data_IF_573572015078
#
_entry.id   IF_573572015078
#
_cell.length_a   1.000
_cell.length_b   1.000
_cell.length_c   1.000
_cell.angle_alpha   90.00
_cell.angle_beta   90.00
_cell.angle_gamma   90.00
#
_symmetry.space_group_name_H-M   'P 1'
#
loop_
_entity.id
_entity.type
_entity.pdbx_description
1 polymer ?
#
# COMPACT_ATOMS: atom_id res chain seq x y z
N UNK A 1 59.97 37.82 -49.75
CA UNK A 1 59.66 38.32 -49.07
C UNK A 1 58.73 38.13 -47.72
N UNK A 2 59.22 37.65 -46.54
CA UNK A 2 58.46 38.20 -45.01
C UNK A 2 57.33 36.83 -45.59
N UNK A 3 56.97 35.98 -44.09
CA UNK A 3 57.51 36.07 -42.58
C UNK A 3 56.46 34.42 -42.10
N UNK A 4 56.95 33.76 -40.95
CA UNK A 4 56.78 33.08 -40.19
C UNK A 4 54.84 32.80 -39.78
N UNK A 5 54.49 31.95 -39.70
CA UNK A 5 54.41 31.56 -38.05
C UNK A 5 53.97 30.22 -37.96
N UNK A 6 54.77 29.84 -36.69
CA UNK A 6 54.61 28.14 -35.78
C UNK A 6 53.07 27.80 -35.04
N UNK A 7 52.76 26.42 -35.25
CA UNK A 7 52.66 26.02 -34.31
C UNK A 7 52.69 24.21 -34.25
N UNK A 8 52.77 23.64 -33.04
CA UNK A 8 52.59 22.19 -33.22
C UNK A 8 51.91 21.41 -32.91
N UNK A 9 52.02 20.10 -32.81
CA UNK A 9 51.64 18.90 -32.28
C UNK A 9 51.49 18.91 -30.92
N UNK A 10 50.88 17.58 -30.48
CA UNK A 10 51.85 16.97 -28.97
C UNK A 10 51.77 15.53 -29.05
N UNK A 11 52.17 14.57 -29.54
CA UNK A 11 52.73 13.14 -28.40
C UNK A 11 51.64 12.80 -27.72
N UNK A 12 51.65 11.27 -28.39
CA UNK A 12 51.67 9.92 -27.68
C UNK A 12 51.50 10.18 -25.98
N UNK A 13 50.53 9.12 -25.49
CA UNK A 13 50.44 8.91 -24.20
C UNK A 13 49.78 7.73 -23.87
N UNK A 14 49.83 6.50 -23.14
CA UNK A 14 49.29 5.36 -22.87
C UNK A 14 48.31 4.90 -22.32
N UNK A 15 47.28 4.21 -22.02
CA UNK A 15 46.28 4.06 -21.09
C UNK A 15 46.53 3.83 -20.10
N UNK A 16 45.44 4.04 -18.99
CA UNK A 16 44.62 2.81 -18.60
C UNK A 16 43.06 3.08 -18.29
N UNK A 17 42.43 1.94 -19.10
CA UNK A 17 40.78 2.01 -18.76
C UNK A 17 40.39 2.05 -17.31
N UNK A 18 39.33 3.13 -16.77
CA UNK A 18 39.23 3.28 -16.25
C UNK A 18 37.58 2.90 -15.79
N UNK A 19 37.13 1.79 -15.46
CA UNK A 19 35.82 0.78 -15.16
C UNK A 19 34.79 1.47 -14.04
N UNK A 20 34.91 2.69 -14.23
CA UNK A 20 33.72 3.58 -13.06
C UNK A 20 32.44 3.01 -13.28
N UNK A 21 32.25 1.46 -12.78
CA UNK A 21 31.06 1.02 -12.36
C UNK A 21 30.79 1.98 -11.59
N UNK A 22 29.44 2.33 -11.81
CA UNK A 22 28.22 3.13 -10.98
C UNK A 22 27.64 1.95 -10.34
N UNK A 23 27.67 1.62 -9.39
CA UNK A 23 26.73 0.93 -8.55
C UNK A 23 26.25 1.75 -8.21
N UNK A 24 25.16 1.72 -8.04
CA UNK A 24 23.89 2.44 -7.51
C UNK A 24 24.03 2.26 -5.96
N UNK A 25 24.09 3.30 -5.48
CA UNK A 25 24.46 3.21 -3.55
C UNK A 25 23.10 2.93 -3.42
N UNK A 26 22.86 0.97 -3.62
CA UNK A 26 21.73 0.71 -2.14
C UNK A 26 22.62 0.75 -1.28
N UNK A 27 22.13 1.47 -0.22
CA UNK A 27 22.84 1.51 1.23
C UNK A 27 22.92 0.18 2.12
N UNK A 28 23.93 -0.35 2.20
CA UNK A 28 24.33 -1.88 2.88
C UNK A 28 23.66 -1.01 4.24
N UNK A 29 22.98 -1.42 4.60
CA UNK A 29 22.10 -1.22 5.74
C UNK A 29 22.92 -2.38 6.74
N UNK A 30 23.91 -1.80 7.35
CA UNK A 30 24.47 -2.35 8.77
C UNK A 30 23.80 -3.32 9.42
N UNK A 31 24.09 -4.48 9.61
CA UNK A 31 23.45 -5.34 10.48
C UNK A 31 23.27 -4.70 12.16
N UNK A 32 24.42 -3.84 11.96
CA UNK A 32 24.30 -3.03 13.66
C UNK A 32 23.45 -2.30 13.94
N UNK A 33 22.67 -1.89 12.46
CA UNK A 33 20.95 -0.46 12.49
C UNK A 33 20.20 -1.69 12.82
N UNK A 34 20.11 -2.91 12.40
CA UNK A 34 18.89 -3.79 12.65
C UNK A 34 18.70 -4.05 13.96
N UNK A 35 19.90 -4.50 14.53
CA UNK A 35 19.87 -4.97 16.07
C UNK A 35 19.90 -3.90 16.96
N UNK A 36 19.53 -2.51 17.17
CA UNK A 36 19.61 -1.36 17.60
C UNK A 36 18.13 -0.94 17.62
N UNK A 37 17.42 -1.17 15.99
CA UNK A 37 16.24 -0.58 16.00
C UNK A 37 15.08 -1.58 16.61
N UNK A 38 15.75 -2.80 16.70
CA UNK A 38 14.58 -4.05 17.37
C UNK A 38 14.93 -3.65 19.16
N UNK A 39 16.03 -3.25 19.66
CA UNK A 39 16.06 -3.01 21.15
C UNK A 39 15.33 -1.45 21.62
N UNK A 40 15.39 -0.93 20.49
CA UNK A 40 14.34 0.20 20.87
C UNK A 40 12.73 0.53 20.52
N UNK A 41 12.44 -0.51 19.74
CA UNK A 41 10.93 -1.17 19.66
C UNK A 41 10.99 -2.05 20.54
N UNK A 42 11.55 -3.25 21.28
CA UNK A 42 11.17 -3.84 22.59
C UNK A 42 11.01 -3.18 23.52
N UNK A 43 12.19 -1.80 23.67
CA UNK A 43 11.74 -1.24 24.27
C UNK A 43 10.91 -0.08 24.99
N UNK A 44 9.82 0.37 24.02
CA UNK A 44 8.78 0.70 23.89
C UNK A 44 7.61 0.21 23.83
N UNK A 45 7.81 -0.71 23.38
CA UNK A 45 6.58 -2.14 23.93
C UNK A 45 6.44 -2.54 24.99
N UNK A 46 7.89 -2.30 25.92
CA UNK A 46 7.36 -2.75 27.47
C UNK A 46 6.81 -1.21 28.05
N UNK A 47 7.49 -0.18 27.38
CA UNK A 47 6.58 0.94 28.06
C UNK A 47 5.25 1.06 27.73
N UNK A 48 4.59 0.74 26.72
CA UNK A 48 3.36 1.07 26.18
C UNK A 48 2.56 0.85 26.99
N UNK A 49 1.48 2.06 27.80
CA UNK A 49 0.59 1.54 28.56
C UNK A 49 -0.56 1.13 28.12
N UNK A 50 -1.83 0.54 28.85
CA UNK A 50 -2.93 -0.47 28.67
C UNK A 50 -3.63 1.19 27.82
N UNK A 51 -3.73 2.43 27.60
CA UNK A 51 -5.00 3.05 26.89
C UNK A 51 -4.10 2.57 25.27
N UNK A 52 -2.75 3.07 25.20
CA UNK A 52 -2.24 3.17 23.97
C UNK A 52 -1.91 1.73 23.39
N UNK A 53 -2.24 0.33 24.01
CA UNK A 53 -2.31 -1.21 23.98
C UNK A 53 -3.70 -1.10 22.88
N UNK A 54 -4.58 -0.26 23.47
CA UNK A 54 -6.13 -0.49 23.54
C UNK A 54 -6.48 0.28 22.51
N UNK A 55 -5.79 1.36 22.24
CA UNK A 55 -5.92 2.43 21.00
C UNK A 55 -5.27 1.55 19.90
N UNK A 56 -4.61 0.75 19.19
CA UNK A 56 -4.08 0.35 18.67
C UNK A 56 -5.07 -1.31 18.37
N UNK A 57 -5.56 -2.23 19.26
CA UNK A 57 -6.62 -2.96 18.33
C UNK A 57 -7.93 -2.09 17.90
N UNK A 58 -7.95 -0.87 18.83
CA UNK A 58 -9.25 0.00 18.16
C UNK A 58 -9.00 0.44 16.69
N UNK A 59 -8.03 0.74 16.59
CA UNK A 59 -7.55 0.86 15.08
C UNK A 59 -7.64 -0.22 13.78
N UNK A 60 -7.62 -1.33 14.72
CA UNK A 60 -7.20 -2.83 13.50
C UNK A 60 -9.06 -3.07 12.96
N UNK A 61 -9.18 -2.19 12.00
CA UNK A 61 -10.47 -2.93 10.76
C UNK A 61 -10.74 -3.91 11.07
N UNK A 62 -10.03 -5.08 11.19
CA UNK A 62 -9.97 -6.50 11.09
C UNK A 62 -10.90 -6.93 12.40
N UNK A 63 -10.92 -6.18 13.83
CA UNK A 63 -11.61 -6.52 14.96
C UNK A 63 -13.18 -6.15 14.95
N UNK A 64 -14.11 -6.46 15.19
CA UNK A 64 -15.32 -6.37 15.39
C UNK A 64 -15.77 -4.87 16.25
N UNK A 65 -16.60 -4.15 15.70
CA UNK A 65 -16.58 -3.06 16.42
C UNK A 65 -17.10 -2.92 17.80
N UNK A 66 -17.10 -2.48 18.91
CA UNK A 66 -17.28 -2.62 20.50
C UNK A 66 -17.11 -4.20 20.93
N UNK A 67 -15.96 -5.26 20.61
CA UNK A 67 -16.02 -6.25 20.97
C UNK A 67 -14.23 -6.56 21.71
N UNK A 68 -14.18 -5.14 22.06
CA UNK A 68 -12.97 -4.89 22.24
C UNK A 68 -13.04 -4.92 24.40
N UNK A 69 -12.33 -6.08 24.40
CA UNK A 69 -11.84 -6.21 26.33
C UNK A 69 -10.58 -6.35 26.53
N UNK A 70 -10.08 -6.52 27.96
CA UNK A 70 -8.82 -6.84 28.52
C UNK A 70 -8.55 -7.37 27.54
N UNK A 71 -8.72 -8.92 27.95
CA UNK A 71 -8.04 -10.26 27.48
C UNK A 71 -8.67 -10.78 26.32
N UNK A 72 -9.43 -10.26 25.33
CA UNK A 72 -10.14 -11.02 24.27
C UNK A 72 -10.80 -9.69 23.55
N UNK A 73 -10.84 -10.45 22.14
CA UNK A 73 -11.55 -9.32 21.06
C UNK A 73 -12.05 -10.08 20.15
N UNK A 74 -12.91 -10.30 19.07
CA UNK A 74 -13.71 -10.16 17.83
C UNK A 74 -13.17 -9.95 16.98
N UNK A 75 -12.87 -11.63 16.17
CA UNK A 75 -12.31 -11.24 14.41
C UNK A 75 -13.92 -10.84 13.50
N UNK A 76 -13.59 -10.16 12.86
CA UNK A 76 -14.66 -9.58 11.96
C UNK A 76 -14.60 -10.66 10.93
N UNK A 77 -13.97 -11.37 10.31
CA UNK A 77 -13.85 -12.34 9.15
C UNK A 77 -14.25 -13.34 9.74
N UNK A 78 -13.72 -13.83 10.79
CA UNK A 78 -13.69 -15.71 10.82
C UNK A 78 -14.93 -15.30 12.48
N UNK A 79 -15.45 -14.77 12.82
CA UNK A 79 -15.85 -14.43 14.22
C UNK A 79 -15.84 -15.50 15.32
N UNK A 80 -14.44 -16.06 15.33
CA UNK A 80 -13.64 -15.86 16.42
C UNK A 80 -13.26 -15.28 17.75
N UNK A 81 -13.79 -15.54 18.69
CA UNK A 81 -13.22 -14.78 19.84
C UNK A 81 -11.71 -15.28 20.16
N UNK A 82 -10.56 -13.99 20.04
CA UNK A 82 -8.99 -14.18 20.31
C UNK A 82 -9.05 -13.61 21.74
N UNK A 83 -8.43 -14.82 22.23
CA UNK A 83 -7.86 -14.27 23.88
C UNK A 83 -6.94 -13.51 23.75
N UNK A 84 -6.88 -12.43 24.25
CA UNK A 84 -5.43 -12.02 24.12
C UNK A 84 -4.30 -12.62 25.16
N UNK A 85 -3.63 -11.39 25.85
CA UNK A 85 -2.83 -12.38 27.00
C UNK A 85 -3.91 -12.02 28.35
N UNK A 86 -3.35 -12.76 29.27
CA UNK A 86 -4.04 -13.00 30.50
C UNK A 86 -4.06 -12.03 31.79
N UNK A 87 -2.39 -12.15 31.21
CA UNK A 87 -1.60 -11.26 32.70
C UNK A 87 -1.39 -9.69 31.97
N UNK A 88 -1.54 -9.48 30.90
CA UNK A 88 -1.44 -7.91 30.40
C UNK A 88 -2.15 -7.43 29.51
N UNK A 89 -3.06 -6.39 29.87
CA UNK A 89 -4.64 -6.01 29.41
C UNK A 89 -3.80 -5.64 27.93
N UNK A 90 -4.62 -5.65 26.72
CA UNK A 90 -4.83 -5.32 25.63
C UNK A 90 -3.53 -5.72 24.79
N UNK A 91 -2.84 -6.71 24.88
CA UNK A 91 -1.95 -6.77 24.40
C UNK A 91 -1.96 -7.90 23.02
N UNK A 92 -1.73 -7.38 22.38
CA UNK A 92 -1.84 -7.52 20.96
C UNK A 92 -1.66 -8.93 20.13
N UNK A 93 -0.82 -9.80 20.52
CA UNK A 93 0.33 -10.58 20.11
C UNK A 93 -0.41 -11.69 19.55
N UNK A 94 -1.43 -12.20 20.49
CA UNK A 94 -2.17 -13.19 20.26
C UNK A 94 -3.09 -13.00 19.06
N UNK A 95 -3.58 -11.47 18.78
CA UNK A 95 -4.22 -11.22 18.02
C UNK A 95 -3.61 -10.64 16.45
N UNK A 96 -2.13 -10.29 17.30
CA UNK A 96 -1.09 -10.48 15.41
C UNK A 96 -1.01 -12.01 14.92
N UNK A 97 -1.08 -13.03 15.61
CA UNK A 97 -0.92 -14.43 15.64
C UNK A 97 -2.24 -14.72 14.55
N UNK A 98 -3.58 -14.62 15.13
CA UNK A 98 -4.73 -14.59 14.94
C UNK A 98 -4.52 -14.16 13.27
N UNK A 99 -4.37 -13.00 12.66
CA UNK A 99 -4.06 -12.58 11.84
C UNK A 99 -3.61 -13.55 10.52
N UNK A 100 -4.42 -14.33 10.13
CA UNK A 100 -3.62 -15.47 9.27
C UNK A 100 -3.59 -14.91 7.91
N UNK A 101 -2.96 -15.04 6.55
CA UNK A 101 -2.86 -14.21 5.76
C UNK A 101 -4.01 -14.55 4.63
N UNK A 102 -3.96 -16.62 4.71
CA UNK A 102 -5.47 -16.71 3.85
C UNK A 102 -6.86 -16.37 4.07
N UNK A 103 -7.26 -16.35 5.13
CA UNK A 103 -8.58 -15.87 5.25
C UNK A 103 -8.72 -14.26 4.97
N UNK A 104 -7.78 -13.18 5.48
CA UNK A 104 -7.60 -12.22 5.26
C UNK A 104 -7.45 -11.37 3.99
N UNK A 105 -6.63 -12.53 2.67
CA UNK A 105 -6.14 -12.27 1.63
C UNK A 105 -7.54 -12.39 1.12
N UNK A 106 -8.44 -13.94 0.97
CA UNK A 106 -9.48 -14.51 0.24
C UNK A 106 -10.66 -12.87 0.77
N UNK A 107 -10.86 -12.24 1.98
CA UNK A 107 -12.40 -11.46 2.17
C UNK A 107 -11.89 -10.06 1.39
N UNK A 108 -10.54 -9.71 1.42
CA UNK A 108 -9.89 -8.85 0.66
C UNK A 108 -9.72 -8.66 -1.00
N UNK A 109 -10.25 -9.83 -1.41
CA UNK A 109 -9.86 -10.33 -2.33
C UNK A 109 -11.57 -9.74 -2.78
N UNK A 110 -12.32 -10.95 -2.22
CA UNK A 110 -13.93 -11.03 -2.20
C UNK A 110 -14.41 -9.33 -2.09
N UNK A 111 -13.92 -8.61 -1.61
CA UNK A 111 -14.09 -7.07 -1.46
C UNK A 111 -14.14 -6.46 -2.60
N UNK A 112 -12.66 -6.17 -2.97
CA UNK A 112 -12.35 -5.71 -4.31
C UNK A 112 -13.18 -6.48 -5.44
N UNK A 113 -13.50 -7.56 -5.91
CA UNK A 113 -14.31 -8.22 -6.80
C UNK A 113 -15.78 -7.66 -6.49
N UNK A 114 -16.43 -7.15 -5.65
CA UNK A 114 -17.81 -7.19 -5.50
C UNK A 114 -17.57 -4.97 -5.88
N UNK A 115 -16.62 -4.64 -5.31
CA UNK A 115 -16.21 -3.24 -5.52
C UNK A 115 -16.29 -3.55 -7.22
N UNK A 116 -15.39 -4.05 -7.50
CA UNK A 116 -15.34 -3.90 -9.16
C UNK A 116 -16.32 -3.83 -9.95
N UNK A 117 -17.20 -5.17 -9.18
CA UNK A 117 -18.21 -5.53 -10.10
C UNK A 117 -19.37 -4.77 -10.20
N UNK A 118 -19.71 -3.77 -9.14
CA UNK A 118 -20.36 -2.23 -9.14
C UNK A 118 -19.82 -1.47 -9.75
N UNK A 119 -18.67 -1.01 -10.07
CA UNK A 119 -18.37 0.08 -11.15
C UNK A 119 -18.83 -0.65 -12.56
N UNK A 120 -18.45 -1.64 -12.95
CA UNK A 120 -18.78 -1.91 -14.05
C UNK A 120 -20.47 -2.18 -14.36
N UNK A 121 -21.23 -1.94 -13.40
CA UNK A 121 -22.76 -2.33 -13.36
C UNK A 121 -23.22 -0.61 -13.32
N UNK A 122 -22.14 0.23 -12.60
CA UNK A 122 -22.70 1.67 -12.49
C UNK A 122 -22.79 2.05 -14.19
N UNK A 123 -20.86 1.63 -15.09
CA UNK A 123 -21.21 2.18 -16.23
C UNK A 123 -22.11 1.90 -17.45
N UNK A 124 -22.06 0.68 -17.14
CA UNK A 124 -23.43 0.35 -18.10
C UNK A 124 -24.90 0.51 -17.82
N UNK A 125 -25.04 0.80 -17.19
CA UNK A 125 -26.05 2.08 -16.48
C UNK A 125 -25.97 3.17 -17.08
N UNK A 126 -24.89 3.69 -16.86
CA UNK A 126 -24.53 5.21 -18.06
C UNK A 126 -24.38 5.30 -19.21
N UNK A 127 -23.72 4.37 -19.40
CA UNK A 127 -23.72 3.74 -21.05
C UNK A 127 -25.47 3.90 -21.72
N UNK A 128 -26.11 3.16 -21.20
CA UNK A 128 -27.67 2.79 -21.74
C UNK A 128 -28.48 4.21 -21.45
N UNK A 129 -28.39 4.92 -20.17
CA UNK A 129 -28.74 6.20 -20.17
C UNK A 129 -28.53 7.09 -20.84
N UNK A 130 -27.06 7.06 -21.49
CA UNK A 130 -26.56 8.02 -22.77
C UNK A 130 -27.22 7.76 -24.16
N UNK A 131 -27.25 6.10 -24.66
CA UNK A 131 -28.21 5.59 -25.12
C UNK A 131 -29.25 6.16 -25.49
N UNK A 132 -30.05 5.60 -24.26
CA UNK A 132 -32.20 6.46 -24.74
C UNK A 132 -31.75 8.30 -25.02
N UNK A 133 -30.96 8.73 -24.27
CA UNK A 133 -31.21 10.27 -24.60
C UNK A 133 -30.67 10.50 -26.34
N UNK A 134 -29.59 9.92 -26.43
CA UNK A 134 -29.33 9.92 -27.79
C UNK A 134 -30.81 9.56 -28.89
N UNK A 135 -31.09 8.25 -28.14
CA UNK A 135 -32.41 8.22 -29.41
C UNK A 135 -33.58 9.25 -29.19
N UNK A 136 -33.77 9.62 -28.07
CA UNK A 136 -34.64 10.87 -27.72
C UNK A 136 -34.39 12.18 -29.01
N UNK A 137 -33.08 12.65 -28.39
CA UNK A 137 -32.71 13.40 -29.45
C UNK A 137 -33.06 13.36 -31.01
N UNK A 138 -32.82 12.16 -31.67
CA UNK A 138 -33.47 11.72 -32.86
C UNK A 138 -34.15 11.77 -33.21
N UNK A 139 -35.55 11.16 -32.05
CA UNK A 139 -36.96 11.38 -32.65
C UNK A 139 -37.15 12.91 -32.50
N UNK A 140 -36.93 13.37 -31.55
CA UNK A 140 -37.60 15.03 -31.87
C UNK A 140 -36.93 15.45 -33.09
N UNK A 141 -35.58 15.41 -33.46
CA UNK A 141 -35.09 16.05 -34.82
C UNK A 141 -36.27 15.60 -35.81
N UNK A 142 -36.71 13.89 -36.01
CA UNK A 142 -37.14 13.91 -37.08
C UNK A 142 -38.56 14.26 -37.05
N UNK A 143 -38.77 14.31 -35.66
CA UNK A 143 -40.42 14.94 -35.75
C UNK A 143 -39.97 16.64 -35.98
N UNK A 144 -39.87 17.33 -35.75
CA UNK A 144 -39.21 18.82 -36.64
C UNK A 144 -39.05 18.66 -38.18
N UNK A 145 -38.62 17.95 -38.21
CA UNK A 145 -38.73 17.63 -39.91
C UNK A 145 -39.29 17.69 -40.88
N UNK A 146 -40.55 16.85 -40.12
CA UNK A 146 -41.80 16.33 -41.08
C UNK A 146 -42.93 17.68 -40.63
N UNK A 147 -42.75 19.12 -40.28
CA UNK A 147 -43.72 20.23 -40.40
C UNK A 147 -43.23 20.83 -41.01
#
# INVERSE_FOLDING_TARGET
MTLTITNSSPISSKQPTDNRRMRSSVGTLSLKNIKEAEKVNNARRRHMNDGERRKILENDPLIEPGSIHPNRVACKICKAIVKLDSRTNYLAHNWKKHMCPVEILKYNLDSFKAAWEERIRIRKREEAAMALLCLREKDVRVAISVQ
#
